data_IF_577899224641
#
_entry.id   IF_577899224641
#
_cell.length_a   1.000
_cell.length_b   1.000
_cell.length_c   1.000
_cell.angle_alpha   90.00
_cell.angle_beta   90.00
_cell.angle_gamma   90.00
#
_symmetry.space_group_name_H-M   'P 1'
#
loop_
_entity.id
_entity.type
_entity.pdbx_description
1 polymer ?
#
# COMPACT_ATOMS: atom_id res chain seq x y z
N UNK A 1 -37.37 -12.06 -5.95
CA UNK A 1 -36.52 -10.54 -6.93
C UNK A 1 -35.49 -10.27 -5.85
N UNK A 2 -35.83 -9.75 -4.80
CA UNK A 2 -34.98 -9.89 -3.81
C UNK A 2 -33.35 -10.48 -3.75
N UNK A 3 -33.98 -12.03 -3.19
CA UNK A 3 -32.70 -12.94 -3.41
C UNK A 3 -31.74 -12.77 -4.73
N UNK A 4 -32.88 -13.04 -6.11
CA UNK A 4 -31.93 -12.80 -7.72
C UNK A 4 -30.70 -11.83 -7.35
N UNK A 5 -31.08 -10.09 -6.84
CA UNK A 5 -30.71 -9.21 -6.96
C UNK A 5 -29.60 -9.22 -5.98
N UNK A 6 -29.63 -10.33 -4.67
CA UNK A 6 -28.85 -10.00 -3.89
C UNK A 6 -27.41 -10.85 -4.08
N UNK A 7 -28.27 -12.34 -5.10
CA UNK A 7 -27.01 -12.98 -5.46
C UNK A 7 -26.35 -12.00 -6.53
N UNK A 8 -27.26 -11.70 -7.49
CA UNK A 8 -25.98 -11.11 -8.55
C UNK A 8 -25.08 -10.10 -7.88
N UNK A 9 -25.69 -9.13 -7.06
CA UNK A 9 -24.68 -8.38 -5.88
C UNK A 9 -23.62 -9.07 -5.40
N UNK A 10 -23.54 -10.36 -4.83
CA UNK A 10 -22.67 -10.72 -4.05
C UNK A 10 -21.80 -11.65 -5.52
N UNK A 11 -22.03 -12.20 -6.68
CA UNK A 11 -21.16 -12.54 -7.40
C UNK A 11 -20.15 -11.58 -8.27
N UNK A 12 -21.15 -10.25 -8.30
CA UNK A 12 -19.95 -9.15 -8.96
C UNK A 12 -18.74 -8.72 -7.75
N UNK A 13 -19.37 -8.50 -6.38
CA UNK A 13 -18.73 -8.30 -5.84
C UNK A 13 -17.14 -9.63 -5.45
N UNK A 14 -17.66 -11.09 -5.57
CA UNK A 14 -16.56 -11.97 -5.72
C UNK A 14 -15.89 -12.20 -6.90
N UNK A 15 -16.39 -11.53 -8.13
CA UNK A 15 -15.81 -11.00 -9.06
C UNK A 15 -14.75 -10.31 -9.23
N UNK A 16 -15.11 -9.14 -8.43
CA UNK A 16 -14.36 -8.08 -8.63
C UNK A 16 -13.62 -8.04 -7.78
N UNK A 17 -13.44 -8.68 -6.38
CA UNK A 17 -12.58 -9.25 -5.68
C UNK A 17 -11.21 -10.07 -6.33
N UNK A 18 -11.86 -11.24 -7.12
CA UNK A 18 -10.93 -11.84 -7.95
C UNK A 18 -10.38 -11.17 -8.72
N UNK A 19 -10.68 -10.29 -9.26
CA UNK A 19 -9.97 -9.61 -10.03
C UNK A 19 -8.85 -8.79 -9.80
N UNK A 20 -9.44 -7.77 -8.91
CA UNK A 20 -8.21 -7.43 -7.82
C UNK A 20 -7.05 -7.67 -7.32
N UNK A 21 -7.47 -9.04 -7.27
CA UNK A 21 -6.03 -9.93 -6.12
C UNK A 21 -5.44 -10.64 -7.58
N UNK A 22 -5.74 -11.27 -8.87
CA UNK A 22 -4.87 -11.72 -9.51
C UNK A 22 -4.46 -10.31 -10.46
N UNK A 23 -4.45 -9.49 -10.37
CA UNK A 23 -3.59 -8.11 -11.00
C UNK A 23 -2.99 -7.64 -10.03
N UNK A 24 -2.58 -8.32 -8.83
CA UNK A 24 -1.88 -7.81 -7.84
C UNK A 24 -1.91 -7.05 -6.90
N UNK A 25 -3.33 -6.85 -6.56
CA UNK A 25 -4.17 -6.09 -5.73
C UNK A 25 -4.01 -6.90 -4.29
N UNK A 26 -3.69 -6.20 -3.44
CA UNK A 26 -3.14 -6.62 -1.54
C UNK A 26 -4.05 -5.59 -0.76
N UNK A 27 -4.16 -6.41 -0.07
CA UNK A 27 -5.18 -5.49 1.53
C UNK A 27 -4.46 -5.64 2.67
N UNK A 28 -4.02 -5.06 3.79
CA UNK A 28 -3.20 -4.69 4.62
C UNK A 28 -4.23 -4.37 5.91
N UNK A 29 -4.21 -4.61 7.30
CA UNK A 29 -4.72 -4.05 8.03
C UNK A 29 -3.08 -3.33 8.69
N UNK A 30 -3.61 -2.25 8.88
CA UNK A 30 -2.21 -0.88 9.57
C UNK A 30 -2.06 -1.56 11.32
N UNK A 31 -1.01 -2.49 11.52
CA UNK A 31 -0.69 -2.90 12.32
C UNK A 31 0.39 -2.09 13.63
N UNK A 32 0.88 -1.18 13.17
CA UNK A 32 1.39 0.00 14.28
C UNK A 32 1.41 1.41 14.12
N UNK A 33 1.57 2.07 14.57
CA UNK A 33 1.11 3.51 14.96
C UNK A 33 1.90 4.26 13.91
N UNK A 34 2.83 3.93 13.22
CA UNK A 34 3.81 4.54 12.37
C UNK A 34 2.95 5.64 11.28
N UNK A 35 1.61 5.56 10.45
CA UNK A 35 1.13 6.27 9.43
C UNK A 35 0.07 7.54 10.64
N UNK A 36 0.20 7.42 11.81
CA UNK A 36 -0.27 8.51 12.52
C UNK A 36 -1.83 8.02 12.23
N UNK A 37 -2.24 9.75 11.87
CA UNK A 37 -4.18 9.80 11.86
C UNK A 37 -3.83 9.68 10.15
N UNK A 38 -3.72 9.86 9.38
CA UNK A 38 -3.26 9.21 7.68
C UNK A 38 -3.88 7.98 7.70
N UNK A 39 -3.79 6.76 8.48
CA UNK A 39 -3.62 5.38 8.64
C UNK A 39 -3.60 5.17 10.03
N UNK A 40 -4.28 5.14 10.80
CA UNK A 40 -4.51 4.73 11.92
C UNK A 40 -4.46 3.46 12.11
N UNK A 41 -3.50 2.78 13.55
CA UNK A 41 -4.12 1.30 13.81
C UNK A 41 -5.26 0.28 13.60
N UNK A 42 -5.36 -0.49 12.84
CA UNK A 42 -6.47 -1.16 12.28
C UNK A 42 -7.16 -0.60 10.88
N UNK A 43 -7.02 0.49 10.36
CA UNK A 43 -7.41 0.70 8.90
C UNK A 43 -6.96 -0.18 8.10
N UNK A 44 -7.69 -0.22 7.33
CA UNK A 44 -7.38 -1.19 6.16
C UNK A 44 -7.47 -0.60 5.00
N UNK A 45 -6.12 -1.42 4.26
CA UNK A 45 -5.58 -0.28 3.25
C UNK A 45 -5.59 -1.23 2.48
N UNK A 46 -6.13 -1.26 0.75
CA UNK A 46 -5.70 -1.41 -0.11
C UNK A 46 -4.71 -1.07 -1.19
N UNK A 47 -4.05 -2.01 -1.69
CA UNK A 47 -2.92 -1.85 -2.41
C UNK A 47 -2.57 -1.83 -3.93
N UNK A 48 -2.52 -1.32 -4.67
CA UNK A 48 -1.90 -2.12 -6.37
C UNK A 48 -0.51 -1.79 -6.92
N UNK A 49 -0.10 -2.51 -7.64
CA UNK A 49 1.02 -3.11 -7.82
C UNK A 49 1.19 -1.25 -8.59
N UNK A 50 2.74 -0.86 -8.09
CA UNK A 50 3.29 0.71 -8.77
C UNK A 50 3.39 0.11 -10.43
N UNK A 51 3.53 1.14 -11.35
CA UNK A 51 3.69 0.82 -12.81
C UNK A 51 4.79 1.39 -13.10
N UNK A 52 5.89 1.67 -12.10
CA UNK A 52 6.96 2.41 -12.23
C UNK A 52 6.75 4.13 -12.15
N UNK A 53 5.84 4.65 -11.76
CA UNK A 53 5.44 5.67 -11.83
C UNK A 53 4.74 6.18 -10.72
N UNK A 54 5.77 6.76 -9.58
CA UNK A 54 5.30 7.04 -8.16
C UNK A 54 5.90 8.84 -7.69
N UNK A 55 5.67 9.58 -7.07
CA UNK A 55 5.62 10.96 -7.00
C UNK A 55 5.77 11.47 -5.36
N UNK A 56 6.76 12.20 -5.25
CA UNK A 56 6.66 13.07 -3.73
C UNK A 56 5.13 13.03 -3.14
N UNK A 57 4.63 12.64 -1.97
CA UNK A 57 3.59 12.61 -0.81
C UNK A 57 2.58 11.31 -1.71
N UNK A 58 3.20 10.17 -2.49
CA UNK A 58 2.33 9.10 -2.35
C UNK A 58 2.70 8.35 -1.17
N UNK A 59 1.66 7.52 -0.53
CA UNK A 59 1.79 6.16 0.26
C UNK A 59 2.14 5.23 -0.28
N UNK A 60 2.67 4.53 -0.30
CA UNK A 60 3.21 2.46 -0.96
C UNK A 60 3.67 2.30 0.02
N UNK A 61 2.90 0.90 -0.25
CA UNK A 61 3.41 -0.13 0.53
C UNK A 61 4.46 -0.87 -0.34
N UNK A 62 5.77 -1.60 0.60
CA UNK A 62 6.68 -2.11 0.29
C UNK A 62 7.11 -2.94 1.34
N UNK A 63 8.33 -4.02 0.78
CA UNK A 63 9.49 -4.78 1.79
C UNK A 63 10.35 -3.91 2.05
N UNK A 64 11.22 -3.80 3.24
CA UNK A 64 12.22 -3.08 3.38
C UNK A 64 13.24 -4.17 2.75
N UNK A 65 14.53 -3.76 2.27
CA UNK A 65 15.42 -4.66 1.65
C UNK A 65 16.28 -5.10 3.24
N UNK A 66 16.30 -4.51 4.71
CA UNK A 66 16.87 -4.59 5.64
C UNK A 66 15.47 -5.76 6.42
N UNK A 67 14.39 -5.57 5.91
CA UNK A 67 13.58 -6.57 6.96
C UNK A 67 12.68 -7.15 5.35
N UNK A 68 13.00 -8.03 4.69
CA UNK A 68 12.22 -8.71 3.53
C UNK A 68 11.35 -9.54 3.79
N UNK A 69 10.81 -10.19 5.48
CA UNK A 69 10.05 -10.22 5.81
C UNK A 69 8.72 -9.63 5.88
N UNK A 70 8.62 -8.50 6.28
CA UNK A 70 7.81 -7.33 6.59
C UNK A 70 7.52 -6.68 5.67
N UNK A 71 5.75 -5.73 5.95
CA UNK A 71 5.50 -5.14 4.84
C UNK A 71 5.24 -3.87 5.64
N UNK A 72 5.86 -2.43 5.03
CA UNK A 72 6.07 -1.30 5.27
C UNK A 72 4.58 -0.48 5.10
N UNK A 73 3.74 0.61 5.02
CA UNK A 73 3.50 1.42 5.06
C UNK A 73 3.60 3.07 4.83
N UNK A 74 4.17 3.66 3.91
CA UNK A 74 5.49 4.71 4.53
C UNK A 74 5.12 5.89 3.20
N UNK A 75 4.99 7.19 3.52
CA UNK A 75 5.07 8.33 2.61
C UNK A 75 6.09 8.31 1.42
N UNK A 76 6.29 8.43 0.71
CA UNK A 76 7.08 9.16 -0.06
C UNK A 76 7.66 10.58 0.12
N UNK A 77 8.95 11.10 0.57
CA UNK A 77 9.09 12.85 0.87
C UNK A 77 10.32 13.34 0.32
N UNK A 78 10.96 12.12 -1.30
CA UNK A 78 11.65 12.34 -2.07
C UNK A 78 11.92 11.53 -2.93
N UNK A 79 12.20 11.76 -3.86
CA UNK A 79 12.95 11.08 -4.97
C UNK A 79 14.08 11.72 -5.81
N UNK A 80 15.14 11.02 -5.67
CA UNK A 80 16.36 11.55 -6.08
C UNK A 80 16.75 11.38 -7.95
N UNK A 81 17.44 12.45 -8.20
CA UNK A 81 17.63 12.58 -10.03
C UNK A 81 18.28 10.91 -10.09
N UNK A 82 18.54 9.88 -9.46
CA UNK A 82 18.98 8.75 -10.48
C UNK A 82 17.36 8.22 -10.23
N UNK A 83 16.53 8.06 -9.45
CA UNK A 83 15.39 7.30 -9.24
C UNK A 83 15.91 6.64 -7.62
N UNK A 84 16.08 7.08 -6.47
CA UNK A 84 16.09 6.06 -5.24
C UNK A 84 15.22 7.35 -4.50
N UNK A 85 14.55 6.18 -3.98
CA UNK A 85 13.39 6.75 -3.23
C UNK A 85 13.03 6.67 -1.72
N UNK A 86 13.14 7.77 -1.09
CA UNK A 86 12.77 8.06 0.35
C UNK A 86 11.71 8.18 0.97
N UNK A 87 11.37 7.45 2.04
CA UNK A 87 9.81 7.32 2.34
C UNK A 87 10.25 7.70 4.24
N UNK A 88 8.89 7.83 4.54
CA UNK A 88 9.06 8.17 5.65
C UNK A 88 7.62 7.71 6.43
N UNK A 89 7.55 7.55 7.80
CA UNK A 89 5.75 7.40 8.73
C UNK A 89 5.96 8.84 8.89
N UNK A 90 3.83 9.00 9.22
CA UNK A 90 4.12 10.24 9.73
C UNK A 90 4.64 10.64 11.33
N UNK A 91 3.91 9.63 12.51
CA UNK A 91 4.94 9.78 13.65
C UNK A 91 6.10 10.41 13.82
N UNK A 92 6.58 9.55 13.41
CA UNK A 92 8.51 9.83 13.93
C UNK A 92 9.18 10.58 13.44
N UNK A 93 8.46 11.27 12.26
CA UNK A 93 9.29 12.55 11.26
C UNK A 93 10.95 12.32 10.72
N UNK A 94 11.31 10.95 11.17
CA UNK A 94 12.74 10.73 10.51
C UNK A 94 12.26 9.78 9.16
N UNK A 95 13.54 10.58 8.02
CA UNK A 95 13.62 9.49 7.55
C UNK A 95 14.06 8.03 7.61
N UNK A 96 13.34 7.20 6.67
CA UNK A 96 13.91 5.73 6.62
C UNK A 96 14.83 5.19 6.28
N UNK A 97 15.83 4.65 6.71
CA UNK A 97 17.10 4.45 6.83
C UNK A 97 17.71 3.35 5.64
N UNK A 98 16.63 3.18 4.42
CA UNK A 98 16.93 2.61 3.19
C UNK A 98 16.66 3.49 2.51
N UNK A 99 16.97 3.17 1.25
CA UNK A 99 16.45 3.70 -0.51
C UNK A 99 15.95 2.96 -0.96
N UNK A 100 14.71 2.72 -1.46
CA UNK A 100 13.59 1.78 -2.28
C UNK A 100 13.94 2.49 -3.91
N UNK A 101 13.98 1.59 -4.89
CA UNK A 101 13.88 1.41 -6.39
C UNK A 101 12.11 1.13 -6.53
N UNK A 102 11.62 1.70 -7.72
CA UNK A 102 10.30 1.17 -8.08
C UNK A 102 10.51 -0.37 -8.37
N UNK A 103 9.70 -1.03 -7.85
CA UNK A 103 9.73 -2.35 -8.60
C UNK A 103 10.37 -3.35 -7.34
N UNK A 104 10.98 -2.57 -6.13
CA UNK A 104 11.47 -3.27 -5.26
C UNK A 104 10.36 -3.75 -4.30
#
# INVERSE_FOLDING_TARGET
MLLIAAAILLAVLLLAALVFFITGGRWFVVQTPSMGETAPVGTLILTTPTNGQVAVGDIITFRPPTSPGEVYTHGIIAISADGAISTRGDINGATDPWQLRAGS
#
